data_IF_905597220049
#
_entry.id   IF_905597220049
#
_cell.length_a   1.000
_cell.length_b   1.000
_cell.length_c   1.000
_cell.angle_alpha   90.00
_cell.angle_beta   90.00
_cell.angle_gamma   90.00
#
_symmetry.space_group_name_H-M   'P 1'
#
loop_
_entity.id
_entity.type
_entity.pdbx_description
1 polymer ?
#
# COMPACT_ATOMS: atom_id res chain seq x y z
N UNK A 1 -17.66 2.35 19.80
CA UNK A 1 -16.90 1.19 19.18
C UNK A 1 -16.06 0.78 20.25
N UNK A 2 -15.71 -0.69 19.94
CA UNK A 2 -14.55 -0.85 20.66
C UNK A 2 -13.07 -1.20 20.26
N UNK A 3 -12.27 -0.67 20.60
CA UNK A 3 -11.21 -0.58 20.47
C UNK A 3 -9.82 -1.47 21.24
N UNK A 4 -10.14 -2.65 21.87
CA UNK A 4 -9.55 -3.41 21.96
C UNK A 4 -9.12 -4.32 21.03
N UNK A 5 -7.99 -4.83 20.42
CA UNK A 5 -7.69 -5.61 19.54
C UNK A 5 -8.67 -6.96 19.88
N UNK A 6 -8.65 -7.80 18.91
CA UNK A 6 -9.33 -9.33 19.01
C UNK A 6 -8.68 -9.92 19.36
N UNK A 7 -8.40 -11.13 19.72
CA UNK A 7 -7.60 -12.51 19.89
C UNK A 7 -6.66 -12.37 18.66
N UNK A 8 -7.49 -12.58 17.32
CA UNK A 8 -7.27 -12.85 16.50
C UNK A 8 -6.00 -11.86 15.62
N UNK A 9 -6.72 -10.18 16.12
CA UNK A 9 -5.48 -9.28 15.84
C UNK A 9 -4.00 -9.86 16.13
N UNK A 10 -3.92 -10.07 17.99
CA UNK A 10 -2.95 -9.95 18.59
C UNK A 10 -2.08 -11.42 18.11
N UNK A 11 -2.86 -12.44 17.98
CA UNK A 11 -1.86 -13.69 17.51
C UNK A 11 -1.51 -13.18 16.29
N UNK A 12 -2.17 -12.56 15.42
CA UNK A 12 -1.37 -12.31 14.25
C UNK A 12 -0.19 -11.15 13.95
N UNK A 13 -0.35 -10.15 15.26
CA UNK A 13 0.64 -9.31 15.71
C UNK A 13 1.57 -9.57 16.14
N UNK A 14 1.85 -10.90 16.93
CA UNK A 14 2.62 -11.73 17.77
C UNK A 14 3.65 -12.42 16.50
N UNK A 15 2.72 -13.38 15.76
CA UNK A 15 3.27 -13.85 14.78
C UNK A 15 4.18 -13.11 13.32
N UNK A 16 3.85 -12.24 12.86
CA UNK A 16 4.51 -10.98 12.18
C UNK A 16 5.52 -10.32 13.20
N UNK A 17 5.50 -9.91 14.55
CA UNK A 17 6.48 -9.67 15.12
C UNK A 17 7.75 -10.70 15.46
N UNK A 18 7.68 -11.80 15.36
CA UNK A 18 8.83 -13.05 15.84
C UNK A 18 8.84 -13.19 14.30
N UNK A 19 8.46 -13.38 13.01
CA UNK A 19 8.69 -13.28 11.35
C UNK A 19 9.53 -12.20 11.49
N UNK A 20 8.93 -11.22 11.50
CA UNK A 20 10.06 -9.85 11.26
C UNK A 20 11.40 -9.73 12.19
N UNK A 21 11.42 -10.02 13.05
CA UNK A 21 12.48 -9.84 14.23
C UNK A 21 13.32 -11.09 13.23
N UNK A 22 13.29 -12.37 13.04
CA UNK A 22 13.85 -13.47 12.32
C UNK A 22 14.16 -12.89 11.27
N UNK A 23 13.42 -12.92 10.09
CA UNK A 23 13.18 -12.58 8.57
C UNK A 23 13.52 -11.30 8.01
N UNK A 24 13.07 -10.66 8.91
CA UNK A 24 12.86 -8.99 8.02
C UNK A 24 14.06 -8.12 8.36
N UNK A 25 13.95 -8.02 9.82
CA UNK A 25 14.57 -7.15 10.62
C UNK A 25 16.36 -6.94 10.15
N UNK A 26 17.56 -8.30 10.33
CA UNK A 26 18.54 -8.35 10.12
C UNK A 26 19.14 -7.81 8.35
N UNK A 27 17.83 -7.68 7.23
CA UNK A 27 18.42 -7.26 7.06
C UNK A 27 18.15 -6.36 5.64
N UNK A 28 16.76 -5.38 6.33
CA UNK A 28 16.07 -4.31 5.50
C UNK A 28 16.77 -3.09 5.51
N UNK A 29 17.64 -3.02 6.06
CA UNK A 29 18.71 -1.86 5.51
C UNK A 29 19.38 -2.26 4.55
N UNK A 30 20.30 -3.47 4.12
CA UNK A 30 21.17 -3.80 3.11
C UNK A 30 20.00 -3.53 1.80
N UNK A 31 18.80 -4.13 2.28
CA UNK A 31 17.62 -4.21 0.67
C UNK A 31 17.32 -2.78 0.33
N UNK A 32 17.27 -2.00 1.79
CA UNK A 32 16.92 -0.71 1.45
C UNK A 32 18.51 0.01 0.54
N UNK A 33 19.78 0.00 0.91
CA UNK A 33 20.41 0.51 0.40
C UNK A 33 20.74 -0.23 -0.57
N UNK A 34 20.74 -1.46 -1.34
CA UNK A 34 20.57 -1.89 -2.64
C UNK A 34 19.72 -2.28 -3.48
N UNK A 35 18.57 -1.55 -3.04
CA UNK A 35 16.97 -1.83 -3.70
C UNK A 35 17.14 -3.38 -3.80
N UNK A 36 17.18 -3.91 -3.25
CA UNK A 36 16.52 -5.47 -3.43
C UNK A 36 15.08 -5.92 -3.01
N UNK A 37 14.31 -6.13 -4.00
CA UNK A 37 13.03 -6.64 -3.55
C UNK A 37 13.14 -7.84 -3.21
N UNK A 38 13.06 -8.36 -2.09
CA UNK A 38 12.88 -9.59 -1.34
C UNK A 38 11.72 -10.52 -1.92
N UNK A 39 11.66 -11.16 -2.65
CA UNK A 39 10.82 -12.22 -3.23
C UNK A 39 10.53 -13.55 -2.29
N UNK A 40 11.67 -13.96 -1.73
CA UNK A 40 11.28 -15.07 -1.03
C UNK A 40 10.24 -14.49 0.35
N UNK A 41 10.67 -13.49 0.58
CA UNK A 41 10.08 -12.99 2.02
C UNK A 41 8.43 -12.92 1.96
N UNK A 42 8.05 -12.35 0.46
CA UNK A 42 6.71 -12.70 0.15
C UNK A 42 6.02 -13.59 0.30
N UNK A 43 7.12 -15.00 -0.60
CA UNK A 43 6.47 -16.51 -0.48
C UNK A 43 6.36 -17.00 0.86
N UNK A 44 7.07 -16.67 1.71
CA UNK A 44 7.05 -17.14 3.25
C UNK A 44 5.87 -16.04 3.55
N UNK A 45 5.56 -15.06 3.65
CA UNK A 45 4.04 -14.40 3.82
C UNK A 45 3.02 -15.01 3.60
N UNK A 46 3.07 -15.68 1.92
CA UNK A 46 1.97 -16.05 1.70
C UNK A 46 1.79 -17.65 1.96
N UNK A 47 2.87 -18.15 2.66
CA UNK A 47 2.98 -19.70 3.73
C UNK A 47 1.66 -19.26 4.65
N UNK A 48 2.17 -17.58 5.17
CA UNK A 48 1.63 -17.32 6.64
C UNK A 48 0.04 -16.80 6.50
N UNK A 49 -0.25 -16.87 5.26
CA UNK A 49 -1.90 -16.19 5.09
C UNK A 49 -2.05 -14.85 4.71
N UNK A 50 -0.56 -14.28 4.76
CA UNK A 50 -0.38 -12.99 4.86
C UNK A 50 -0.69 -11.90 3.13
N UNK A 51 -0.27 -12.90 2.06
CA UNK A 51 -0.78 -12.41 0.72
C UNK A 51 -2.32 -12.67 0.25
N UNK A 52 -2.98 -13.05 0.97
CA UNK A 52 -4.53 -13.06 0.54
C UNK A 52 -5.30 -12.74 1.79
N UNK A 53 -4.91 -12.06 2.88
CA UNK A 53 -5.83 -11.60 4.10
C UNK A 53 -7.55 -11.68 3.93
N UNK A 54 -8.01 -10.77 2.68
CA UNK A 54 -9.02 -10.54 2.17
C UNK A 54 -9.78 -11.55 1.78
N UNK A 55 -8.83 -12.46 0.63
CA UNK A 55 -9.74 -13.23 0.19
C UNK A 55 -10.17 -14.80 0.83
N UNK A 56 -11.67 -14.52 0.31
CA UNK A 56 -12.58 -16.11 0.68
C UNK A 56 -11.57 -17.23 1.57
N UNK A 57 -11.73 -18.01 1.62
CA UNK A 57 -11.43 -19.58 1.95
C UNK A 57 -11.00 -20.10 0.61
N UNK A 58 -12.60 -20.13 0.10
CA UNK A 58 -12.86 -20.53 -1.26
C UNK A 58 -11.87 -20.61 -2.50
N UNK A 59 -11.06 -19.54 -2.09
CA UNK A 59 -10.29 -19.09 -3.21
C UNK A 59 -8.77 -19.66 -2.85
N UNK A 60 -8.31 -19.67 -1.44
CA UNK A 60 -7.07 -20.05 -0.93
C UNK A 60 -6.66 -18.99 -0.36
N UNK A 61 -7.50 -17.89 0.05
CA UNK A 61 -6.96 -17.17 1.50
C UNK A 61 -7.52 -17.00 2.83
N UNK A 62 -6.99 -16.07 3.26
CA UNK A 62 -7.38 -16.40 5.09
C UNK A 62 -9.06 -15.98 5.21
N UNK A 63 -10.33 -15.54 4.44
CA UNK A 63 -11.25 -15.11 4.95
C UNK A 63 -11.06 -14.17 5.96
N UNK A 64 -10.11 -13.37 6.17
CA UNK A 64 -10.16 -12.14 7.32
C UNK A 64 -10.55 -11.05 6.92
N UNK A 65 -10.91 -9.97 7.81
CA UNK A 65 -11.45 -8.81 7.80
C UNK A 65 -10.46 -7.68 7.18
N UNK A 66 -11.00 -6.82 7.30
CA UNK A 66 -9.90 -5.16 8.16
C UNK A 66 -9.41 -4.99 8.80
N UNK A 67 -10.26 -5.31 10.12
CA UNK A 67 -9.16 -5.41 10.96
C UNK A 67 -8.20 -6.02 11.44
N UNK A 68 -7.97 -7.01 10.85
CA UNK A 68 -6.56 -8.22 10.76
C UNK A 68 -5.81 -7.84 9.79
N UNK A 69 -6.21 -7.25 8.81
CA UNK A 69 -5.85 -6.58 7.29
C UNK A 69 -5.08 -5.54 7.72
N UNK A 70 -5.48 -4.52 8.24
CA UNK A 70 -5.05 -3.21 8.96
C UNK A 70 -3.37 -3.62 10.16
N UNK A 71 -3.66 -4.65 10.76
CA UNK A 71 -2.67 -5.19 11.77
C UNK A 71 -1.74 -5.77 11.22
N UNK A 72 -1.71 -6.87 9.97
CA UNK A 72 -0.83 -7.56 8.82
C UNK A 72 -0.03 -6.15 8.59
N UNK A 73 -0.51 -5.09 7.88
CA UNK A 73 0.12 -3.61 7.01
C UNK A 73 0.83 -3.25 8.38
N UNK A 74 0.36 -2.60 9.22
CA UNK A 74 0.57 -1.94 10.11
C UNK A 74 2.04 -3.00 11.04
N UNK A 75 2.16 -3.66 11.20
CA UNK A 75 2.99 -4.65 12.14
C UNK A 75 4.21 -4.95 11.52
N UNK A 76 3.79 -5.26 10.31
CA UNK A 76 5.11 -5.44 8.90
C UNK A 76 5.57 -4.22 8.50
N UNK A 77 5.18 -3.00 8.43
CA UNK A 77 5.21 -1.90 7.88
C UNK A 77 6.04 -0.93 9.42
N UNK A 78 5.83 -1.33 10.53
CA UNK A 78 6.39 -0.62 11.53
C UNK A 78 8.02 -1.28 11.67
N UNK A 79 8.82 -3.12 10.91
CA UNK A 79 9.82 -3.21 10.66
C UNK A 79 10.09 -3.36 9.78
N UNK A 80 9.38 -3.28 8.63
CA UNK A 80 10.34 -2.73 7.56
C UNK A 80 8.96 -2.40 6.56
N UNK A 81 8.57 -0.61 6.40
CA UNK A 81 7.63 -0.14 5.56
C UNK A 81 7.68 -0.39 4.20
N UNK A 82 8.85 -0.71 3.30
CA UNK A 82 8.88 -1.55 2.43
C UNK A 82 8.39 -3.01 1.67
N UNK A 83 8.01 -3.39 2.27
CA UNK A 83 7.91 -4.91 2.71
C UNK A 83 6.26 -4.56 3.13
N UNK A 84 6.01 -3.91 3.85
CA UNK A 84 4.44 -3.18 4.32
C UNK A 84 3.98 -2.48 2.88
N UNK A 85 4.77 -1.96 1.94
CA UNK A 85 3.80 -0.94 1.01
C UNK A 85 3.68 -2.29 0.17
N UNK A 86 4.80 -3.45 -0.40
CA UNK A 86 4.37 -4.10 -1.30
C UNK A 86 3.20 -4.89 -0.66
N UNK A 87 2.92 -5.65 0.72
CA UNK A 87 2.49 -6.36 0.59
C UNK A 87 0.94 -5.54 0.75
N UNK A 88 0.63 -4.35 1.27
CA UNK A 88 -0.76 -3.43 1.12
C UNK A 88 -1.11 -3.17 -0.07
N UNK A 89 0.12 -3.12 -0.99
CA UNK A 89 -0.11 -3.00 -2.67
C UNK A 89 -0.68 -4.31 -3.61
N UNK A 90 0.03 -5.32 -3.35
CA UNK A 90 -0.67 -6.56 -3.80
C UNK A 90 -1.75 -6.94 -3.22
N UNK A 91 -2.59 -6.80 -1.60
CA UNK A 91 -3.84 -7.33 -1.29
C UNK A 91 -4.76 -6.28 -1.42
N UNK A 92 -4.66 -4.87 -1.23
CA UNK A 92 -5.78 -4.37 -1.43
C UNK A 92 -5.89 -3.40 -2.98
N UNK A 93 -4.86 -4.01 -3.98
CA UNK A 93 -5.07 -2.98 -5.66
C UNK A 93 -4.98 -4.06 -6.53
N UNK A 94 -3.90 -5.22 -6.76
CA UNK A 94 -4.71 -6.27 -7.61
C UNK A 94 -5.45 -7.04 -7.22
N UNK A 95 -4.99 -8.10 -5.90
CA UNK A 95 -5.82 -8.64 -5.50
C UNK A 95 -7.40 -8.15 -5.16
N UNK A 96 -7.42 -7.01 -4.73
CA UNK A 96 -9.20 -6.57 -3.99
C UNK A 96 -9.71 -5.95 -5.66
N UNK A 97 -9.22 -5.98 -6.79
CA UNK A 97 -9.81 -5.89 -7.79
C UNK A 97 -10.11 -6.86 -8.66
N UNK A 98 -9.59 -7.72 -8.48
CA UNK A 98 -9.89 -9.18 -9.27
C UNK A 98 -11.07 -9.76 -8.41
N UNK A 99 -10.84 -9.68 -6.99
CA UNK A 99 -11.95 -10.14 -5.80
C UNK A 99 -13.44 -9.56 -5.95
N UNK A 100 -13.55 -7.75 -6.29
CA UNK A 100 -14.31 -7.31 -6.51
C UNK A 100 -14.91 -7.06 -7.94
N UNK A 101 -14.44 -7.55 -8.88
CA UNK A 101 -14.88 -7.25 -10.28
C UNK A 101 -14.28 -8.32 -11.24
N UNK A 102 -13.88 -9.26 -10.65
CA UNK A 102 -13.65 -10.32 -11.51
C UNK A 102 -14.86 -11.37 -11.55
N UNK A 103 -15.37 -12.07 -12.55
CA UNK A 103 -16.02 -13.43 -12.57
C UNK A 103 -15.63 -14.44 -12.04
N UNK A 104 -16.03 -15.37 -12.06
CA UNK A 104 -15.92 -16.75 -11.23
C UNK A 104 -14.72 -17.66 -12.04
N UNK A 105 -14.49 -17.17 -13.08
CA UNK A 105 -13.50 -18.26 -13.68
C UNK A 105 -11.76 -17.55 -13.73
N UNK A 106 -12.01 -15.60 -13.37
CA UNK A 106 -11.39 -15.33 -13.38
C UNK A 106 -10.55 -15.46 -11.70
N UNK A 107 -11.30 -15.46 -11.07
CA UNK A 107 -11.20 -15.22 -9.45
C UNK A 107 -10.53 -16.93 -8.47
N UNK A 108 -11.07 -17.76 -9.96
CA UNK A 108 -10.53 -19.22 -9.46
C UNK A 108 -9.33 -19.41 -10.00
N UNK A 109 -9.01 -18.58 -11.01
CA UNK A 109 -7.78 -19.01 -11.59
C UNK A 109 -6.51 -17.70 -10.95
N UNK A 110 -6.94 -16.71 -10.24
CA UNK A 110 -6.02 -15.76 -9.97
C UNK A 110 -5.87 -15.83 -8.65
N UNK A 111 -6.82 -15.81 -8.03
CA UNK A 111 -6.71 -15.21 -6.39
C UNK A 111 -6.48 -16.85 -5.51
N UNK A 112 -6.46 -17.89 -5.84
CA UNK A 112 -5.58 -18.93 -5.01
C UNK A 112 -3.60 -18.42 -5.11
N UNK A 113 -3.35 -18.43 -6.54
CA UNK A 113 -2.04 -17.95 -6.53
C UNK A 113 -1.61 -17.17 -6.24
N UNK A 114 -2.30 -15.59 -6.07
CA UNK A 114 -1.96 -14.51 -5.29
C UNK A 114 -2.24 -14.56 -3.85
N UNK A 115 -3.10 -15.24 -3.57
CA UNK A 115 -3.32 -15.57 -2.00
C UNK A 115 -2.12 -16.36 -1.46
N UNK A 116 -1.16 -17.28 -1.79
CA UNK A 116 -0.44 -18.27 -1.88
C UNK A 116 1.11 -17.33 -1.62
N UNK A 117 1.07 -16.33 -2.78
CA UNK A 117 2.18 -15.68 -3.19
C UNK A 117 2.91 -16.50 -4.15
N UNK A 118 2.50 -17.56 -4.62
CA UNK A 118 3.02 -17.81 -5.98
C UNK A 118 2.53 -17.10 -6.98
N UNK A 119 2.14 -16.30 -7.12
CA UNK A 119 2.31 -15.32 -8.00
C UNK A 119 1.58 -13.73 -7.54
N UNK A 120 2.63 -12.71 -7.82
CA UNK A 120 2.82 -11.16 -7.17
C UNK A 120 2.33 -10.37 -8.38
N UNK A 121 0.64 -9.77 -7.27
CA UNK A 121 -0.14 -8.84 -8.32
C UNK A 121 0.51 -7.30 -8.48
N UNK A 122 0.78 -6.81 -9.61
CA UNK A 122 0.46 -5.64 -10.05
C UNK A 122 -0.46 -4.83 -10.13
N UNK A 123 -0.33 -2.98 -10.13
CA UNK A 123 -1.59 -2.70 -10.50
C UNK A 123 -1.31 -1.15 -11.04
N UNK A 124 -1.69 -0.86 -12.47
CA UNK A 124 -1.65 0.11 -13.39
C UNK A 124 -2.16 0.87 -13.61
N UNK A 125 -2.76 1.83 -13.15
CA UNK A 125 -3.88 3.49 -12.97
C UNK A 125 -2.47 4.09 -14.01
N UNK A 126 -1.69 5.07 -13.15
CA UNK A 126 -0.58 6.28 -13.21
C UNK A 126 0.28 5.87 -14.67
N UNK A 127 -0.19 7.52 -14.62
CA UNK A 127 0.87 7.38 -16.15
C UNK A 127 1.98 8.98 -15.82
N UNK A 128 3.00 8.91 -16.56
CA UNK A 128 3.97 10.20 -16.90
C UNK A 128 3.07 11.57 -16.23
N UNK A 129 1.71 11.40 -17.36
CA UNK A 129 0.96 12.83 -17.30
C UNK A 129 0.04 12.85 -16.44
N UNK A 130 -0.54 11.37 -15.46
CA UNK A 130 -1.85 11.51 -15.10
C UNK A 130 -1.89 10.32 -13.73
N UNK A 131 -1.27 11.37 -12.64
CA UNK A 131 -1.64 11.14 -11.41
C UNK A 131 -2.69 11.54 -10.53
N UNK A 132 -2.80 12.63 -10.62
CA UNK A 132 -4.17 13.30 -9.19
C UNK A 132 -5.48 13.35 -10.63
N UNK A 133 -5.02 13.48 -11.46
CA UNK A 133 -6.35 13.72 -12.94
C UNK A 133 -5.91 12.16 -13.72
N UNK A 134 -6.44 10.92 -12.57
CA UNK A 134 -6.14 9.46 -13.22
C UNK A 134 -7.26 9.43 -14.57
N UNK A 135 -8.45 9.97 -14.61
CA UNK A 135 -9.58 10.46 -15.46
C UNK A 135 -9.23 10.55 -16.71
N UNK A 136 -7.97 11.20 -16.89
CA UNK A 136 -7.52 11.55 -18.16
C UNK A 136 -6.00 10.28 -18.91
N UNK A 137 -6.49 9.35 -18.47
CA UNK A 137 -5.33 8.21 -19.10
C UNK A 137 -5.45 8.51 -20.37
N UNK A 138 -3.86 7.98 -21.00
CA UNK A 138 -3.71 8.11 -22.20
C UNK A 138 -2.97 6.72 -22.93
N UNK A 139 -3.07 5.73 -21.74
CA UNK A 139 -2.91 4.23 -22.57
C UNK A 139 -4.10 3.93 -22.75
N UNK A 140 -4.35 3.06 -24.03
CA UNK A 140 -5.32 3.36 -24.32
C UNK A 140 -5.41 1.74 -24.82
N UNK A 141 -6.46 0.48 -25.16
CA UNK A 141 -6.78 -0.03 -25.60
C UNK A 141 -8.19 -0.62 -26.31
N UNK A 142 -7.64 -0.79 -27.57
CA UNK A 142 -8.58 -0.64 -28.97
C UNK A 142 -9.06 -2.01 -29.28
N UNK A 143 -10.41 -2.08 -29.78
CA UNK A 143 -11.17 -3.63 -29.66
C UNK A 143 -10.59 -3.40 -31.09
N UNK A 144 -10.07 -5.39 -31.31
CA UNK A 144 -9.82 -6.38 -32.78
C UNK A 144 -10.58 -8.19 -32.28
N UNK A 145 -11.19 -7.68 -33.17
CA UNK A 145 -12.57 -8.66 -33.31
C UNK A 145 -13.00 -8.91 -31.37
N UNK A 146 -12.38 -10.38 -31.03
CA UNK A 146 -12.58 -11.00 -29.72
C UNK A 146 -11.59 -10.75 -28.60
N UNK A 147 -10.60 -9.74 -29.33
CA UNK A 147 -9.59 -9.24 -28.61
C UNK A 147 -9.19 -7.97 -28.13
N UNK A 148 -8.58 -7.50 -27.15
CA UNK A 148 -8.08 -5.34 -27.30
C UNK A 148 -6.29 -5.97 -27.57
N UNK A 149 -6.55 -4.10 -28.46
CA UNK A 149 -4.86 -4.39 -28.57
C UNK A 149 -4.30 -3.14 -27.29
N UNK A 150 -3.45 -3.30 -26.46
CA UNK A 150 -2.75 -1.86 -25.70
C UNK A 150 -1.62 -1.43 -26.15
N UNK A 151 -2.13 -0.27 -25.92
CA UNK A 151 -0.65 0.79 -26.27
C UNK A 151 -0.22 1.80 -25.25
N UNK A 152 0.59 1.73 -24.61
CA UNK A 152 0.62 2.90 -23.67
C UNK A 152 1.95 2.49 -22.82
N UNK A 153 2.27 3.66 -21.88
CA UNK A 153 3.35 2.92 -20.56
C UNK A 153 2.28 3.40 -19.18
N UNK A 154 2.38 2.68 -18.06
CA UNK A 154 2.28 3.01 -17.12
C UNK A 154 3.36 3.25 -15.77
N UNK A 155 3.11 4.26 -14.96
CA UNK A 155 4.59 5.02 -14.03
C UNK A 155 3.91 4.49 -12.53
N UNK A 156 5.28 3.87 -12.06
CA UNK A 156 5.12 3.92 -10.75
C UNK A 156 4.33 3.19 -10.11
N UNK A 157 5.30 1.74 -10.46
CA UNK A 157 3.78 0.35 -10.61
C UNK A 157 5.03 0.00 -9.69
N UNK A 158 4.03 -0.28 -8.49
CA UNK A 158 4.90 -1.11 -7.56
C UNK A 158 4.56 -2.97 -7.95
N UNK A 159 5.76 -3.52 -8.15
CA UNK A 159 5.73 -4.79 -9.10
C UNK A 159 6.03 -4.55 -9.95
N UNK A 160 6.60 -4.06 -10.64
CA UNK A 160 5.84 -3.13 -12.32
C UNK A 160 6.74 -4.31 -12.91
N UNK A 161 8.11 -4.46 -12.45
CA UNK A 161 9.17 -5.81 -12.87
C UNK A 161 8.90 -7.39 -12.67
N UNK A 162 8.34 -7.31 -10.95
CA UNK A 162 8.16 -8.85 -10.78
C UNK A 162 7.14 -9.12 -10.56
N UNK A 163 6.21 -8.41 -10.75
CA UNK A 163 4.52 -8.59 -10.96
C UNK A 163 4.26 -9.34 -11.97
N UNK A 164 3.55 -11.30 -11.57
CA UNK A 164 3.34 -12.01 -12.39
C UNK A 164 1.93 -11.87 -13.17
N UNK A 165 1.34 -11.02 -12.58
CA UNK A 165 0.33 -10.31 -13.20
C UNK A 165 -0.02 -9.24 -12.77
N UNK A 166 -0.72 -8.09 -13.83
CA UNK A 166 -1.09 -7.19 -13.57
C UNK A 166 -2.46 -6.56 -13.40
N UNK A 167 -3.33 -5.72 -13.32
CA UNK A 167 -4.58 -5.36 -13.40
C UNK A 167 -4.56 -3.78 -13.98
N UNK A 168 -4.41 -3.38 -14.84
CA UNK A 168 -3.88 -2.74 -16.01
C UNK A 168 -5.47 -1.61 -15.89
N UNK A 169 -5.94 -0.11 -16.24
CA UNK A 169 -6.98 0.39 -16.35
C UNK A 169 -6.15 0.98 -18.26
N UNK A 170 -6.55 0.93 -18.71
CA UNK A 170 -6.81 1.56 -20.15
C UNK A 170 -8.26 1.91 -20.64
N UNK A 171 -7.70 3.14 -21.90
CA UNK A 171 -8.86 3.80 -22.33
C UNK A 171 -9.56 3.25 -23.25
N UNK A 172 -10.71 3.03 -23.57
CA UNK A 172 -11.21 2.08 -24.41
C UNK A 172 -12.57 2.96 -25.12
N UNK A 173 -12.53 4.01 -24.89
CA UNK A 173 -13.62 4.90 -25.53
C UNK A 173 -13.17 6.31 -25.83
N UNK A 174 -13.82 7.36 -26.26
CA UNK A 174 -14.13 8.91 -26.52
C UNK A 174 -12.92 9.13 -25.39
N UNK A 175 -11.67 9.82 -25.31
CA UNK A 175 -11.31 10.44 -24.05
C UNK A 175 -12.33 11.33 -23.49
N UNK A 176 -13.09 12.26 -24.30
CA UNK A 176 -14.59 13.08 -23.90
C UNK A 176 -15.12 13.09 -23.21
N UNK A 177 -15.37 11.79 -23.02
CA UNK A 177 -16.73 11.37 -22.18
C UNK A 177 -16.38 10.79 -21.55
N UNK A 178 -17.08 10.53 -20.34
CA UNK A 178 -17.21 9.78 -18.96
C UNK A 178 -16.87 8.16 -19.20
N UNK A 179 -16.76 7.16 -18.26
CA UNK A 179 -17.24 6.13 -18.75
C UNK A 179 -16.36 5.32 -19.58
N UNK A 180 -14.88 6.11 -19.64
CA UNK A 180 -14.11 5.58 -21.61
C UNK A 180 -13.33 5.22 -20.70
N UNK A 181 -12.76 4.58 -19.56
CA UNK A 181 -11.31 3.23 -19.90
C UNK A 181 -12.01 1.85 -18.87
N UNK A 182 -11.62 0.99 -19.31
CA UNK A 182 -11.89 -0.52 -19.02
C UNK A 182 -10.41 -1.20 -18.40
N UNK A 183 -10.54 -1.74 -17.34
CA UNK A 183 -10.07 -2.79 -16.63
C UNK A 183 -9.98 -3.90 -17.44
N UNK A 184 -8.28 -4.30 -16.64
CA UNK A 184 -7.54 -5.97 -17.80
C UNK A 184 -6.92 -6.80 -17.24
N UNK A 185 -6.96 -8.03 -16.71
CA UNK A 185 -5.70 -8.37 -16.29
C UNK A 185 -4.91 -8.95 -17.48
N UNK A 186 -3.58 -8.89 -16.91
CA UNK A 186 -2.80 -8.86 -17.78
C UNK A 186 -1.46 -10.07 -17.52
N UNK A 187 -0.88 -10.93 -17.76
CA UNK A 187 -0.22 -11.96 -17.51
C UNK A 187 1.41 -11.43 -17.82
N UNK A 188 1.96 -11.77 -17.30
CA UNK A 188 3.81 -11.67 -17.30
C UNK A 188 4.20 -12.34 -18.61
N UNK A 189 4.85 -11.95 -19.44
CA UNK A 189 5.18 -12.83 -20.81
C UNK A 189 4.11 -13.17 -21.69
N UNK A 190 3.11 -11.92 -21.65
CA UNK A 190 2.06 -11.85 -22.97
C UNK A 190 2.59 -10.93 -23.94
N UNK A 191 2.78 -11.17 -24.72
CA UNK A 191 3.63 -10.79 -25.94
C UNK A 191 2.83 -9.23 -25.91
N UNK A 192 4.19 -7.83 -26.19
CA UNK A 192 3.58 -6.87 -25.74
C UNK A 192 3.72 -6.30 -24.25
N UNK A 193 3.74 -6.88 -23.54
CA UNK A 193 3.67 -6.48 -22.17
C UNK A 193 5.42 -6.68 -21.59
N UNK A 194 5.69 -5.29 -21.53
CA UNK A 194 7.24 -5.03 -21.11
C UNK A 194 7.49 -4.76 -19.80
N UNK A 195 8.78 -4.73 -19.15
CA UNK A 195 9.03 -4.00 -18.00
C UNK A 195 9.99 -2.69 -18.45
N UNK A 196 9.22 -1.74 -18.08
CA UNK A 196 10.90 -0.51 -18.13
C UNK A 196 11.45 -0.06 -17.03
N UNK A 197 11.76 1.40 -17.09
CA UNK A 197 12.82 1.59 -16.02
C UNK A 197 11.85 1.51 -14.62
N UNK A 198 13.06 0.63 -13.82
CA UNK A 198 12.86 1.01 -12.62
C UNK A 198 13.29 1.83 -11.83
N UNK A 199 12.97 2.43 -10.81
CA UNK A 199 12.69 4.06 -9.94
C UNK A 199 13.88 3.84 -9.05
N UNK A 200 14.60 4.74 -9.44
CA UNK A 200 15.69 5.54 -7.63
C UNK A 200 14.88 6.24 -7.02
N UNK A 201 14.81 5.71 -5.64
CA UNK A 201 13.35 6.73 -4.94
C UNK A 201 14.19 6.96 -3.34
N UNK A 202 13.42 8.00 -3.48
CA UNK A 202 14.08 8.79 -1.70
C UNK A 202 13.75 7.64 -0.71
N UNK A 203 12.97 6.72 -0.96
CA UNK A 203 12.71 5.66 -0.02
C UNK A 203 11.71 4.94 -0.14
N UNK A 204 11.49 3.60 0.61
CA UNK A 204 10.64 2.72 0.21
C UNK A 204 11.39 2.00 -0.86
N UNK A 205 12.53 1.83 -0.90
CA UNK A 205 13.61 1.25 -2.01
C UNK A 205 13.91 -0.10 -1.98
N UNK A 206 13.31 -0.84 -0.74
CA UNK A 206 12.78 -2.36 -1.27
C UNK A 206 11.52 -2.74 -1.82
N UNK A 207 10.74 -1.91 -2.00
CA UNK A 207 9.40 -2.20 -2.57
C UNK A 207 10.04 -1.79 -4.04
N UNK A 208 9.98 -2.85 -4.68
CA UNK A 208 10.00 -2.16 -6.75
C UNK A 208 9.66 -1.75 -7.24
N UNK A 209 9.36 -0.50 -7.94
CA UNK A 209 8.87 0.30 -8.52
C UNK A 209 9.30 0.67 -9.89
N UNK A 210 8.68 0.25 -10.96
CA UNK A 210 8.80 0.55 -12.23
C UNK A 210 7.48 0.83 -13.20
N UNK A 211 7.99 1.09 -14.40
CA UNK A 211 7.32 1.37 -15.25
C UNK A 211 6.69 0.00 -15.89
N UNK A 212 5.55 -0.07 -16.57
CA UNK A 212 5.11 -0.98 -17.61
C UNK A 212 5.12 -0.64 -18.79
N UNK A 213 5.23 -1.38 -19.78
CA UNK A 213 5.40 -0.87 -20.94
C UNK A 213 4.02 -1.58 -22.43
N UNK A 214 3.60 -1.29 -22.79
CA UNK A 214 2.37 -2.02 -23.80
C UNK A 214 2.67 -1.68 -24.74
N UNK A 215 2.93 -2.06 -26.07
CA UNK A 215 3.29 -2.15 -27.34
C UNK A 215 2.55 -3.12 -28.47
N UNK A 216 1.61 -2.68 -28.43
CA UNK A 216 0.59 -4.10 -29.43
C UNK A 216 0.39 -5.01 -28.67
N UNK A 217 0.27 -4.61 -27.40
CA UNK A 217 0.00 -5.85 -26.10
C UNK A 217 -1.25 -6.32 -26.43
N UNK A 218 -1.36 -7.72 -27.24
CA UNK A 218 -3.01 -8.10 -27.71
C UNK A 218 -3.00 -9.28 -26.46
N UNK A 219 -4.59 -9.05 -25.98
CA UNK A 219 -5.22 -9.75 -24.76
C UNK A 219 -6.63 -10.33 -25.42
N UNK A 220 -6.99 -11.32 -25.06
CA UNK A 220 -8.31 -11.93 -25.03
C UNK A 220 -9.33 -11.26 -24.40
N UNK A 221 -10.85 -10.95 -24.64
CA UNK A 221 -11.91 -9.88 -24.22
C UNK A 221 -12.14 -11.15 -22.81
N UNK A 222 -11.67 -11.83 -22.66
CA UNK A 222 -11.88 -12.96 -21.24
C UNK A 222 -11.06 -12.46 -19.93
N UNK A 223 -10.10 -11.32 -20.33
CA UNK A 223 -9.28 -11.15 -19.32
C UNK A 223 -9.84 -9.33 -19.27
N UNK A 224 -10.78 -8.72 -19.81
CA UNK A 224 -11.54 -7.66 -18.88
C UNK A 224 -12.27 -8.13 -18.00
N UNK A 225 -12.18 -7.63 -16.72
CA UNK A 225 -12.91 -6.84 -15.74
C UNK A 225 -13.77 -6.55 -16.01
N UNK A 226 -15.26 -6.76 -15.35
CA UNK A 226 -16.14 -5.87 -15.45
C UNK A 226 -16.66 -5.72 -17.21
N UNK A 227 -17.60 -4.50 -16.95
CA UNK A 227 -18.23 -4.49 -18.28
C UNK A 227 -17.61 -3.18 -19.08
N UNK A 228 -17.27 -2.67 -20.06
CA UNK A 228 -16.37 -2.16 -20.98
C UNK A 228 -17.06 -0.54 -20.69
N UNK A 229 -16.24 0.63 -19.88
CA UNK A 229 -16.32 1.62 -19.60
C UNK A 229 -16.03 2.15 -18.17
N UNK A 230 -16.20 0.89 -17.53
CA UNK A 230 -16.53 0.90 -15.81
C UNK A 230 -15.25 0.87 -15.16
N UNK A 231 -13.91 0.95 -16.10
CA UNK A 231 -12.54 0.86 -15.37
C UNK A 231 -12.30 1.69 -14.22
N UNK A 232 -12.58 2.95 -14.89
CA UNK A 232 -12.38 4.68 -13.61
C UNK A 232 -13.44 4.39 -12.39
N UNK A 233 -14.19 3.95 -12.49
CA UNK A 233 -15.46 3.63 -11.37
C UNK A 233 -14.93 2.35 -9.83
N UNK A 234 -14.70 1.21 -10.70
CA UNK A 234 -13.83 0.33 -10.17
C UNK A 234 -12.31 0.81 -9.70
N UNK A 235 -11.81 1.49 -10.37
CA UNK A 235 -10.41 1.88 -9.65
C UNK A 235 -10.95 2.76 -8.56
N UNK A 236 -11.80 3.47 -8.74
CA UNK A 236 -11.98 4.74 -7.38
C UNK A 236 -12.53 3.66 -6.51
N UNK A 237 -13.47 2.57 -6.34
CA UNK A 237 -14.14 1.66 -4.94
C UNK A 237 -12.63 1.24 -4.88
N UNK A 238 -11.37 0.04 -5.63
CA UNK A 238 -10.55 0.07 -5.06
C UNK A 238 -9.42 0.58 -4.34
N UNK A 239 -9.71 2.05 -4.44
CA UNK A 239 -8.61 3.21 -3.99
C UNK A 239 -9.08 3.64 -2.44
N UNK A 240 -10.64 3.43 -2.26
CA UNK A 240 -11.48 3.28 -1.27
C UNK A 240 -11.00 2.64 -0.03
N UNK A 241 -10.40 1.20 -0.47
CA UNK A 241 -9.51 0.09 0.39
C UNK A 241 -8.21 0.61 0.83
N UNK A 242 -7.75 1.13 -0.40
CA UNK A 242 -6.05 1.39 -0.65
C UNK A 242 -6.19 2.60 0.04
N UNK A 243 -7.08 3.29 0.11
CA UNK A 243 -6.61 4.60 1.39
C UNK A 243 -6.47 4.18 2.61
N UNK A 244 -7.39 2.89 3.27
CA UNK A 244 -7.22 2.60 4.30
C UNK A 244 -5.76 1.46 4.45
N UNK A 245 -5.22 1.03 3.87
CA UNK A 245 -4.22 0.02 3.55
C UNK A 245 -2.75 1.48 3.29
N UNK A 246 -2.60 2.30 2.87
CA UNK A 246 -1.72 3.54 3.45
C UNK A 246 -2.14 4.13 4.52
N UNK A 247 -3.09 4.30 4.90
CA UNK A 247 -3.11 4.50 6.47
C UNK A 247 -2.38 3.73 7.48
N UNK A 248 -2.89 2.62 7.09
CA UNK A 248 -2.31 1.44 8.06
C UNK A 248 -0.93 1.13 7.69
N UNK A 249 -0.41 1.31 6.66
CA UNK A 249 1.22 1.62 6.47
C UNK A 249 1.90 2.84 7.28
N UNK A 250 1.08 4.02 7.04
CA UNK A 250 1.57 5.25 7.90
C UNK A 250 1.62 4.92 9.46
N UNK A 251 0.51 4.21 9.97
CA UNK A 251 0.37 3.99 11.20
C UNK A 251 1.91 2.87 11.81
N UNK A 252 2.29 1.72 11.15
CA UNK A 252 3.05 0.97 11.20
C UNK A 252 4.35 1.74 11.20
N UNK A 253 4.84 2.47 10.11
CA UNK A 253 6.32 3.54 10.08
C UNK A 253 6.18 4.37 11.10
N UNK A 254 5.00 4.77 11.51
CA UNK A 254 4.99 6.23 12.93
C UNK A 254 5.52 5.08 14.22
N UNK A 255 4.87 3.77 14.50
CA UNK A 255 4.96 2.48 15.42
C UNK A 255 6.33 2.79 15.32
N UNK A 256 6.88 2.44 14.45
CA UNK A 256 8.00 1.94 14.42
C UNK A 256 9.14 2.96 14.61
N UNK A 257 9.28 3.99 14.18
CA UNK A 257 9.57 5.55 14.50
C UNK A 257 9.99 5.65 15.81
N UNK A 258 8.41 5.65 16.32
CA UNK A 258 8.38 6.02 18.16
C UNK A 258 8.80 4.73 18.98
N UNK A 259 8.99 4.02 18.66
CA UNK A 259 9.80 2.72 19.31
C UNK A 259 11.00 2.88 19.71
N UNK A 260 11.09 2.97 18.39
CA UNK A 260 13.03 3.56 18.05
C UNK A 260 13.11 4.58 18.88
N UNK A 261 12.60 6.13 18.81
CA UNK A 261 13.13 7.10 19.30
C UNK A 261 12.73 6.91 20.84
N UNK A 262 11.89 6.16 21.31
CA UNK A 262 11.57 5.93 23.06
C UNK A 262 12.42 5.38 23.57
N UNK A 263 12.84 4.05 22.98
CA UNK A 263 13.88 3.32 23.10
C UNK A 263 15.61 4.29 23.44
N UNK A 264 15.84 4.82 22.85
CA UNK A 264 17.17 5.68 22.45
C UNK A 264 16.61 6.66 23.56
N UNK A 265 15.87 7.22 23.40
CA UNK A 265 15.44 8.56 24.62
C UNK A 265 15.85 7.99 26.00
N UNK A 266 15.18 6.90 26.33
CA UNK A 266 15.56 5.99 27.43
C UNK A 266 17.07 5.44 28.15
N UNK A 267 18.17 5.25 26.90
CA UNK A 267 19.00 4.83 27.01
C UNK A 267 20.33 6.01 26.69
N UNK A 268 19.61 6.57 25.84
CA UNK A 268 21.02 7.59 25.81
C UNK A 268 21.14 8.50 27.13
N UNK A 269 22.27 8.88 27.35
CA UNK A 269 22.51 9.81 28.25
C UNK A 269 22.87 11.21 28.20
N UNK A 270 22.71 12.16 28.27
CA UNK A 270 23.88 13.65 28.54
C UNK A 270 23.07 14.08 29.97
N UNK A 271 24.38 14.90 30.22
CA UNK A 271 23.69 15.97 31.16
C UNK A 271 23.47 14.90 32.58
N UNK A 272 24.39 13.99 32.88
CA UNK A 272 24.64 12.75 33.69
C UNK A 272 22.84 12.26 33.76
N UNK A 273 22.12 12.05 32.77
CA UNK A 273 20.84 11.25 32.75
C UNK A 273 20.37 11.14 31.17
N UNK A 274 19.20 10.03 31.62
CA UNK A 274 18.66 9.64 30.16
C UNK A 274 18.23 11.15 29.50
N UNK A 275 18.07 11.07 28.26
CA UNK A 275 17.63 12.71 27.40
C UNK A 275 15.75 12.51 27.46
N UNK A 276 15.61 11.01 27.72
CA UNK A 276 13.94 11.13 28.04
C UNK A 276 13.67 12.01 29.10
N UNK A 277 14.61 12.37 30.23
CA UNK A 277 14.52 13.11 31.44
C UNK A 277 14.28 14.93 31.33
N UNK A 278 14.36 15.12 29.63
CA UNK A 278 14.19 16.48 29.24
C UNK A 278 13.11 16.59 28.67
N UNK A 279 12.34 17.51 29.63
CA UNK A 279 10.50 17.93 29.35
C UNK A 279 10.22 18.43 27.94
N UNK A 280 11.31 18.77 26.78
CA UNK A 280 11.60 18.98 25.69
C UNK A 280 11.52 17.27 25.08
N UNK A 281 11.99 16.55 25.22
CA UNK A 281 12.43 15.28 24.83
C UNK A 281 11.21 14.50 25.20
N UNK A 282 10.47 14.66 26.42
CA UNK A 282 9.36 13.76 26.80
C UNK A 282 7.95 14.30 26.19
N UNK A 283 7.93 15.85 25.86
CA UNK A 283 6.51 16.39 25.30
C UNK A 283 6.79 15.68 23.88
N UNK A 284 7.66 15.89 23.08
CA UNK A 284 7.82 15.12 21.39
C UNK A 284 7.32 13.85 21.82
N UNK A 285 7.59 12.66 22.78
CA UNK A 285 7.46 11.78 23.02
C UNK A 285 5.70 11.39 22.90
N UNK A 286 5.13 12.19 24.12
CA UNK A 286 3.75 12.34 24.18
C UNK A 286 2.97 13.02 23.12
N UNK A 287 2.91 13.55 22.14
CA UNK A 287 2.85 14.18 20.95
C UNK A 287 2.92 13.07 19.99
N UNK A 288 4.21 12.84 19.37
CA UNK A 288 3.83 11.37 18.38
C UNK A 288 3.16 10.25 19.57
N UNK A 289 3.07 10.02 20.39
CA UNK A 289 1.91 8.74 20.87
C UNK A 289 0.51 9.28 20.91
N UNK A 290 0.36 10.53 21.27
CA UNK A 290 -0.90 11.30 21.08
C UNK A 290 -1.44 11.58 19.28
N UNK A 291 -0.65 11.34 18.25
CA UNK A 291 -0.52 11.66 16.84
C UNK A 291 -1.01 9.99 16.35
N UNK A 292 -0.16 8.85 16.79
CA UNK A 292 -0.47 7.58 16.79
C UNK A 292 -1.92 7.16 17.17
N UNK A 293 -1.94 7.41 18.70
CA UNK A 293 -3.26 7.24 18.64
C UNK A 293 -4.74 7.65 17.77
N UNK A 294 -4.74 9.09 17.50
CA UNK A 294 -5.50 9.48 16.85
C UNK A 294 -5.66 8.93 15.85
N UNK A 295 -4.47 7.93 14.95
CA UNK A 295 -4.54 7.64 13.37
C UNK A 295 -4.99 6.29 13.60
N UNK A 296 -4.68 5.67 14.27
CA UNK A 296 -5.59 4.24 14.71
C UNK A 296 -6.84 4.48 14.68
N UNK A 297 -7.58 5.07 15.37
CA UNK A 297 -8.83 5.93 15.68
C UNK A 297 -9.68 6.21 14.43
N UNK A 298 -9.35 6.96 13.38
CA UNK A 298 -9.58 7.05 12.13
C UNK A 298 -9.27 5.68 11.39
N UNK A 299 -8.23 5.04 11.34
CA UNK A 299 -8.36 3.52 10.34
C UNK A 299 -8.96 2.32 11.07
N UNK A 300 -9.45 2.64 12.01
CA UNK A 300 -11.04 1.79 13.05
C UNK A 300 -11.96 1.97 12.55
N UNK A 301 -12.16 3.12 12.35
CA UNK A 301 -13.58 4.16 12.05
C UNK A 301 -13.86 3.54 10.67
N UNK A 302 -12.61 3.97 9.99
CA UNK A 302 -12.71 3.64 8.17
C UNK A 302 -13.05 1.91 8.07
N UNK A 303 -12.39 0.76 8.49
CA UNK A 303 -11.86 -0.57 8.45
C UNK A 303 -13.81 -1.27 8.71
N UNK A 304 -14.16 -0.23 10.19
CA UNK A 304 -15.45 -1.04 10.79
C UNK A 304 -16.16 -0.88 9.81
N UNK A 305 -16.56 0.37 8.85
CA UNK A 305 -17.66 0.34 7.93
C UNK A 305 -17.39 -0.49 6.76
N UNK A 306 -16.10 -0.59 6.48
CA UNK A 306 -15.93 -1.24 5.46
C UNK A 306 -16.32 -3.05 5.48
N UNK A 307 -15.76 -3.13 6.87
CA UNK A 307 -16.27 -4.94 7.02
C UNK A 307 -17.59 -4.54 6.98
N UNK A 308 -18.39 -4.05 7.45
CA UNK A 308 -20.09 -3.90 7.30
C UNK A 308 -20.82 -3.39 6.24
N UNK A 309 -20.24 -3.26 4.63
CA UNK A 309 -19.85 -2.94 3.66
C UNK A 309 -21.12 -1.83 3.39
N UNK A 310 -20.42 -0.57 4.34
CA UNK A 310 -20.99 0.43 3.97
C UNK A 310 -20.07 1.49 3.09
N UNK A 311 -20.94 2.78 2.80
CA UNK A 311 -19.70 3.83 2.65
C UNK A 311 -19.07 4.44 3.47
N UNK A 312 -17.79 4.28 3.07
CA UNK A 312 -16.76 4.68 3.85
C UNK A 312 -15.37 5.66 3.48
N UNK A 313 -16.08 6.34 2.20
CA UNK A 313 -15.26 7.01 0.75
C UNK A 313 -14.67 8.28 1.75
N UNK A 314 -15.23 8.96 2.68
CA UNK A 314 -14.89 9.96 3.19
C UNK A 314 -13.68 9.59 4.30
N UNK A 315 -14.35 8.37 5.24
CA UNK A 315 -13.55 8.22 6.69
C UNK A 315 -12.30 7.64 6.10
N UNK A 316 -12.20 6.70 4.99
CA UNK A 316 -10.83 6.45 4.33
C UNK A 316 -9.97 7.64 3.81
N UNK A 317 -10.64 8.65 3.39
CA UNK A 317 -9.76 9.67 3.37
C UNK A 317 -9.01 10.76 4.16
N UNK A 318 -10.09 10.44 5.26
CA UNK A 318 -9.65 11.40 6.62
C UNK A 318 -8.51 10.50 7.53
N UNK A 319 -8.97 8.72 7.60
CA UNK A 319 -7.56 8.45 7.95
C UNK A 319 -6.62 8.24 7.34
N UNK A 320 -6.17 8.46 5.96
CA UNK A 320 -5.32 8.54 5.13
C UNK A 320 -4.66 9.81 4.95
N UNK A 321 -5.22 10.77 5.31
CA UNK A 321 -4.84 12.27 4.97
C UNK A 321 -4.10 12.48 6.60
N UNK A 322 -4.97 11.84 7.56
CA UNK A 322 -4.29 12.48 8.92
C UNK A 322 -3.26 11.70 9.20
N UNK A 323 -3.34 10.11 9.03
CA UNK A 323 -1.97 8.80 9.35
C UNK A 323 -0.71 9.42 8.42
N UNK A 324 -0.86 10.11 7.06
CA UNK A 324 -0.32 10.11 6.46
C UNK A 324 1.08 11.63 6.68
N UNK A 325 0.28 12.21 7.08
CA UNK A 325 1.04 13.76 7.58
C UNK A 325 1.47 13.14 8.84
N UNK A 326 0.48 12.86 10.13
CA UNK A 326 0.94 12.39 11.60
C UNK A 326 2.15 11.68 11.02
N UNK A 327 2.58 10.48 10.21
CA UNK A 327 3.95 9.73 10.06
C UNK A 327 4.80 10.56 9.56
N UNK A 328 4.75 11.58 8.48
CA UNK A 328 5.83 12.25 8.52
C UNK A 328 6.32 13.16 9.85
N UNK A 329 5.26 13.96 10.45
CA UNK A 329 6.36 14.39 11.54
C UNK A 329 6.59 13.70 12.49
N UNK A 330 6.12 12.30 12.83
CA UNK A 330 6.48 11.78 14.03
C UNK A 330 7.74 11.50 13.51
N UNK A 331 8.06 10.71 11.81
CA UNK A 331 9.47 10.41 11.65
C UNK A 331 10.64 11.43 11.54
N UNK A 332 10.12 12.77 11.48
CA UNK A 332 11.34 13.96 11.43
C UNK A 332 11.20 13.80 13.45
N UNK A 333 10.99 14.20 14.27
CA UNK A 333 10.95 14.00 15.26
C UNK A 333 11.20 12.80 16.22
N UNK A 334 11.39 11.42 15.51
CA UNK A 334 12.21 10.52 15.85
C UNK A 334 13.93 11.02 15.50
N UNK A 335 14.09 11.09 13.85
CA UNK A 335 15.69 11.80 13.69
C UNK A 335 15.95 12.78 14.57
N UNK A 336 15.05 13.94 15.07
CA UNK A 336 15.42 14.59 15.71
C UNK A 336 15.64 14.36 17.20
N UNK A 337 15.49 13.50 17.90
CA UNK A 337 15.46 12.78 19.12
C UNK A 337 17.21 12.01 19.00
N UNK A 338 17.30 11.21 18.04
CA UNK A 338 18.16 10.63 17.71
C UNK A 338 19.67 11.52 17.48
N UNK A 339 19.12 13.04 17.19
CA UNK A 339 20.08 13.84 16.96
C UNK A 339 21.20 13.48 15.99
N UNK A 340 22.37 13.82 15.88
CA UNK A 340 23.08 12.79 14.55
C UNK A 340 23.72 11.87 14.47
N UNK A 341 22.96 10.73 15.75
CA UNK A 341 23.20 9.42 15.02
C UNK A 341 21.68 9.23 14.31
N UNK A 342 21.03 9.82 14.59
CA UNK A 342 19.29 10.32 13.67
C UNK A 342 19.72 10.11 12.21
N UNK A 343 20.53 10.63 12.02
CA UNK A 343 21.23 11.35 10.44
C UNK A 343 22.09 10.26 9.79
N UNK A 344 22.21 9.25 10.62
CA UNK A 344 23.12 7.99 9.86
C UNK A 344 22.54 6.70 9.58
N UNK A 345 22.83 6.10 8.44
CA UNK A 345 22.20 4.81 8.10
C UNK A 345 22.36 3.91 9.47
N UNK A 346 23.18 4.01 10.73
CA UNK A 346 23.46 3.21 11.71
C UNK A 346 22.33 2.50 12.45
N UNK A 347 21.35 3.42 12.40
CA UNK A 347 19.70 3.28 12.79
C UNK A 347 18.20 3.31 11.68
N UNK A 348 17.67 2.81 12.15
CA UNK A 348 16.12 2.60 11.17
C UNK A 348 15.89 4.31 10.61
N UNK A 349 15.60 5.19 11.89
CA UNK A 349 14.68 6.18 12.11
C UNK A 349 15.31 6.82 10.84
N UNK A 350 16.40 7.02 9.88
CA UNK A 350 16.60 7.86 8.90
C UNK A 350 16.09 7.02 7.67
N UNK A 351 15.88 5.84 7.84
CA UNK A 351 14.39 4.80 6.41
C UNK A 351 13.48 5.39 6.93
N UNK A 352 13.02 5.69 8.21
CA UNK A 352 11.78 6.02 8.93
C UNK A 352 11.05 7.29 8.17
N UNK A 353 12.05 7.74 8.53
CA UNK A 353 11.92 9.35 7.49
C UNK A 353 11.61 9.39 5.96
N UNK A 354 12.73 9.02 5.52
CA UNK A 354 12.29 9.14 3.72
C UNK A 354 11.13 8.09 3.29
N UNK A 355 10.94 7.04 3.80
CA UNK A 355 9.82 6.10 3.35
C UNK A 355 8.10 7.09 4.17
N UNK A 356 8.55 7.41 5.11
CA UNK A 356 7.15 8.19 5.58
C UNK A 356 6.76 9.56 4.72
N UNK A 357 7.52 9.84 3.67
CA UNK A 357 7.06 10.77 2.82
C UNK A 357 6.36 10.42 1.69
N UNK A 358 6.14 8.70 1.38
CA UNK A 358 5.16 8.34 0.62
C UNK A 358 4.10 8.06 0.61
N UNK A 359 4.02 8.51 1.60
CA UNK A 359 2.60 7.79 2.33
C UNK A 359 1.72 9.17 2.13
N UNK A 360 2.47 10.83 2.07
CA UNK A 360 1.46 11.73 1.77
C UNK A 360 0.91 11.95 0.11
N UNK A 361 1.75 11.71 -0.59
CA UNK A 361 1.91 11.09 -2.27
C UNK A 361 0.88 10.02 -2.62
N UNK A 362 1.47 8.54 -2.46
CA UNK A 362 1.23 7.81 -3.19
C UNK A 362 -0.62 7.52 -2.93
N UNK A 363 -1.04 6.67 -3.70
CA UNK A 363 -2.88 5.97 -3.54
C UNK A 363 -3.68 7.58 -3.45
N UNK A 364 -3.20 8.68 -4.46
CA UNK A 364 -4.29 9.89 -3.95
C UNK A 364 -3.34 11.35 -3.25
N UNK A 365 -2.48 11.81 -3.29
CA UNK A 365 -1.90 12.90 -2.56
C UNK A 365 -3.16 13.89 -1.15
N UNK A 366 -1.90 13.91 -0.35
CA UNK A 366 -3.12 14.90 0.83
C UNK A 366 -4.15 15.59 0.26
N UNK A 367 -3.74 16.36 -0.65
CA UNK A 367 -4.98 18.00 -1.50
C UNK A 367 -6.12 16.66 -1.99
N UNK A 368 -5.89 15.76 -2.48
CA UNK A 368 -6.66 15.13 -2.96
C UNK A 368 -7.49 13.97 -2.18
N UNK A 369 -6.96 14.11 -1.24
CA UNK A 369 -7.91 13.03 0.15
C UNK A 369 -8.49 14.63 0.86
N UNK A 370 -7.94 16.25 1.30
CA UNK A 370 -8.79 16.79 1.19
C UNK A 370 -10.19 17.25 0.13
N UNK A 371 -9.43 17.02 -1.07
CA UNK A 371 -10.93 17.27 -1.99
C UNK A 371 -11.76 16.19 -1.55
N UNK A 372 -11.94 15.27 -1.57
CA UNK A 372 -12.53 13.79 -1.46
C UNK A 372 -13.37 14.20 -0.12
N UNK A 373 -12.60 14.24 0.75
CA UNK A 373 -13.36 15.13 1.90
C UNK A 373 -14.13 16.18 1.91
N UNK A 374 -13.69 17.28 0.87
CA UNK A 374 -14.82 18.64 1.10
C UNK A 374 -16.04 18.26 0.41
N UNK A 375 -15.82 17.56 -0.69
CA UNK A 375 -16.87 17.37 -1.19
C UNK A 375 -17.58 16.62 -0.81
N UNK A 376 -17.27 15.39 0.40
CA UNK A 376 -18.16 14.62 0.94
C UNK A 376 -19.10 15.01 2.21
N UNK A 377 -18.36 16.49 2.43
CA UNK A 377 -19.11 17.29 3.54
C UNK A 377 -20.15 18.78 2.76
N UNK A 378 -19.81 18.62 2.39
CA UNK A 378 -20.64 20.26 1.47
C UNK A 378 -21.43 19.57 0.54
N UNK A 379 -21.53 18.18 0.53
CA UNK A 379 -22.96 17.87 -0.77
C UNK A 379 -23.40 16.81 -0.40
N UNK A 380 -23.08 16.44 1.21
CA UNK A 380 -24.27 15.55 2.03
C UNK A 380 -25.42 15.96 2.24
#
# INVERSE_FOLDING_TARGET
MNFNSTETQIQIAEMIRDFGIKHIRPNMMEWDEQQIFPLEIFKKLGELGLMGVLVPEEYGGSGLGYFEYVTVVSEIAKICSSVGLSVAAHNSLCVGHILYFGNEEQKKKYLPKLASAEWIGAWGLTEANTGSDASNMRCVATKDGNDWILNGTKNWITHGITGDVAVVLARTGDPRTSGNSTAFIIERGTPGFLAGKKENKLGMRASETAEMIFDNCRISDSQRLGEVGDGFRQAMKVLDGGRISIAALSLGISKGAYEAALKYAKEREQFDQPIANFQAIAFKLADMFTQIQASEALIYQASDLKNRGEKMTKESAMAKYYASEACVRIATEAVQIFGGYGYTKDFPVEKFYRDSKLCTIGEGTSEIQKLVISRNILHS
#
